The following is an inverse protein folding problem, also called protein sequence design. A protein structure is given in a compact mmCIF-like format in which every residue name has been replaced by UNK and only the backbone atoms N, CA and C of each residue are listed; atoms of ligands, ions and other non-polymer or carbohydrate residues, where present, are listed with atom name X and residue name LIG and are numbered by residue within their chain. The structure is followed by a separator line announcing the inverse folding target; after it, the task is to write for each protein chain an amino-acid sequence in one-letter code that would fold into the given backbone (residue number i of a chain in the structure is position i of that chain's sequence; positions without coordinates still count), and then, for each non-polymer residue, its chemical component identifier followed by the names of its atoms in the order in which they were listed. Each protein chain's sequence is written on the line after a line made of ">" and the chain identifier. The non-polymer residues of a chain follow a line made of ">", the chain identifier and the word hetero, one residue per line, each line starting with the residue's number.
data_IF_937357805091
#
_entry.id   IF_937357805091
#
_cell.length_a   1.000
_cell.length_b   1.000
_cell.length_c   1.000
_cell.angle_alpha   90.00
_cell.angle_beta   90.00
_cell.angle_gamma   90.00
#
_symmetry.space_group_name_H-M   'P 1'
#
loop_
_entity.id
_entity.type
_entity.pdbx_description
1 polymer ?
#
# COMPACT_ATOMS: atom_id res chain seq x y z
N UNK A 1 -39.24 21.01 -30.59
CA UNK A 1 -38.95 19.80 -30.59
C UNK A 1 -37.16 19.85 -30.45
N UNK A 2 -36.90 18.90 -29.32
CA UNK A 2 -35.11 18.83 -29.42
C UNK A 2 -34.40 19.66 -28.28
N UNK A 3 -35.28 19.62 -27.21
CA UNK A 3 -34.01 20.31 -25.83
C UNK A 3 -34.81 19.08 -24.98
N UNK A 4 -35.64 18.45 -24.69
CA UNK A 4 -36.16 17.64 -23.31
C UNK A 4 -35.04 16.21 -23.86
N UNK A 5 -34.74 15.72 -24.45
CA UNK A 5 -33.93 14.63 -24.37
C UNK A 5 -32.28 14.69 -23.89
N UNK A 6 -32.03 15.74 -24.50
CA UNK A 6 -30.70 15.92 -24.34
C UNK A 6 -30.03 16.29 -22.89
N UNK A 7 -31.16 17.01 -22.16
CA UNK A 7 -30.82 17.18 -20.68
C UNK A 7 -31.57 16.42 -20.03
N UNK A 8 -31.70 15.03 -20.71
CA UNK A 8 -32.10 13.83 -19.45
C UNK A 8 -30.86 13.25 -19.65
N UNK A 9 -29.76 13.48 -20.54
CA UNK A 9 -28.97 12.12 -20.63
C UNK A 9 -27.75 12.91 -19.98
N UNK A 10 -27.97 14.33 -19.89
CA UNK A 10 -26.98 14.96 -19.05
C UNK A 10 -26.97 14.76 -17.50
N UNK A 11 -28.70 14.61 -17.45
CA UNK A 11 -28.44 14.58 -16.06
C UNK A 11 -28.18 12.79 -15.72
N UNK A 12 -28.51 11.84 -15.95
CA UNK A 12 -28.41 10.93 -15.98
C UNK A 12 -27.00 9.82 -16.38
N UNK A 13 -25.90 11.35 -16.39
CA UNK A 13 -24.64 10.78 -16.85
C UNK A 13 -23.91 11.73 -15.59
N UNK A 14 -24.01 12.46 -15.25
CA UNK A 14 -24.04 13.28 -14.07
C UNK A 14 -24.36 12.38 -12.85
N UNK A 15 -25.26 11.50 -12.92
CA UNK A 15 -25.87 10.64 -11.73
C UNK A 15 -25.47 9.52 -11.34
N UNK A 16 -25.01 8.88 -12.62
CA UNK A 16 -24.08 7.90 -12.94
C UNK A 16 -22.34 7.82 -12.26
N UNK A 17 -21.81 9.39 -12.46
CA UNK A 17 -20.53 9.31 -11.97
C UNK A 17 -20.38 9.65 -10.37
N UNK A 18 -21.51 9.99 -9.97
CA UNK A 18 -21.88 10.01 -8.76
C UNK A 18 -21.51 8.98 -7.68
N UNK A 19 -22.45 7.80 -8.24
CA UNK A 19 -22.62 6.49 -7.89
C UNK A 19 -21.25 5.85 -7.82
N UNK A 20 -20.17 5.81 -9.26
CA UNK A 20 -18.95 5.27 -9.05
C UNK A 20 -17.54 6.05 -8.46
N UNK A 21 -17.94 7.03 -8.36
CA UNK A 21 -17.14 8.06 -7.14
C UNK A 21 -17.49 7.53 -5.62
N UNK A 22 -18.39 6.80 -5.52
CA UNK A 22 -18.59 6.72 -3.98
C UNK A 22 -17.56 5.05 -3.76
N UNK A 23 -16.66 4.18 -4.91
CA UNK A 23 -16.02 3.32 -4.76
C UNK A 23 -15.02 3.39 -4.00
N UNK A 24 -14.57 4.47 -3.83
CA UNK A 24 -13.19 4.54 -2.76
C UNK A 24 -13.08 4.29 -1.61
N UNK A 25 -14.08 4.45 -0.69
CA UNK A 25 -13.59 4.52 0.91
C UNK A 25 -13.56 3.21 1.71
N UNK A 26 -13.72 2.19 1.29
CA UNK A 26 -14.14 0.71 1.70
C UNK A 26 -12.98 0.21 2.27
N UNK A 27 -11.83 1.22 1.98
CA UNK A 27 -10.32 0.01 2.24
C UNK A 27 -10.08 0.84 4.04
N UNK A 28 -11.14 0.79 4.61
CA UNK A 28 -10.41 1.04 5.88
C UNK A 28 -11.31 0.15 6.66
N UNK A 29 -11.55 -0.77 6.44
CA UNK A 29 -11.54 -2.02 7.26
C UNK A 29 -9.98 -2.31 7.86
N UNK A 30 -9.95 -2.25 9.14
CA UNK A 30 -8.88 -2.30 9.81
C UNK A 30 -8.65 -3.44 9.70
N UNK A 31 -7.03 -3.91 8.86
CA UNK A 31 -7.34 -5.53 8.36
C UNK A 31 -6.87 -5.96 9.76
N UNK A 32 -7.48 -6.53 10.48
CA UNK A 32 -7.04 -8.01 11.23
C UNK A 32 -5.39 -8.03 10.44
N UNK A 33 -4.93 -8.00 11.10
CA UNK A 33 -3.69 -7.81 11.28
C UNK A 33 -2.83 -9.46 11.20
N UNK A 34 -2.89 -10.14 10.12
CA UNK A 34 -2.74 -11.82 10.27
C UNK A 34 -0.85 -11.47 11.41
N UNK A 35 -0.33 -11.98 11.87
CA UNK A 35 0.62 -12.32 12.53
C UNK A 35 1.49 -13.08 11.79
N UNK A 36 1.34 -13.64 10.83
CA UNK A 36 2.29 -13.96 9.58
C UNK A 36 2.05 -13.16 8.80
N UNK A 37 1.58 -11.85 8.37
CA UNK A 37 2.23 -10.83 7.53
C UNK A 37 2.97 -9.91 8.00
N UNK A 38 3.53 -8.95 7.34
CA UNK A 38 4.85 -8.21 7.42
C UNK A 38 3.98 -7.16 6.52
N UNK A 39 3.49 -6.11 6.61
CA UNK A 39 3.36 -4.73 6.40
C UNK A 39 4.23 -3.58 6.49
N UNK A 40 4.44 -3.30 5.05
CA UNK A 40 5.54 -2.43 5.12
C UNK A 40 5.17 -1.16 4.54
N UNK A 41 5.13 -0.26 5.18
CA UNK A 41 4.28 1.44 4.89
C UNK A 41 5.17 2.58 5.05
N UNK A 42 5.23 3.19 4.03
CA UNK A 42 6.05 4.73 4.47
C UNK A 42 4.76 5.84 5.30
N UNK A 43 5.61 6.55 6.36
CA UNK A 43 5.37 6.95 6.85
C UNK A 43 5.81 8.75 7.15
N UNK A 44 5.18 9.99 7.63
CA UNK A 44 5.95 11.19 7.53
C UNK A 44 5.93 11.63 8.85
N UNK A 45 6.50 11.39 9.85
CA UNK A 45 7.09 11.71 11.12
C UNK A 45 7.59 13.35 10.96
N UNK A 46 7.45 13.85 12.03
CA UNK A 46 7.75 15.35 12.00
C UNK A 46 9.60 15.61 11.76
N UNK A 47 10.00 14.02 11.99
CA UNK A 47 11.62 14.30 11.50
C UNK A 47 12.15 13.18 10.41
N UNK A 48 11.14 13.51 9.78
CA UNK A 48 11.37 12.66 8.38
C UNK A 48 10.67 11.72 7.75
N UNK A 49 10.92 11.83 6.47
CA UNK A 49 10.32 10.19 6.27
C UNK A 49 10.42 9.52 6.61
N UNK A 50 10.12 8.41 7.16
CA UNK A 50 9.92 6.88 7.77
C UNK A 50 9.55 5.68 7.29
N UNK A 51 10.02 4.33 7.39
CA UNK A 51 9.20 2.91 6.73
C UNK A 51 8.93 2.58 8.21
N UNK A 52 7.35 2.70 8.32
CA UNK A 52 6.67 1.74 9.44
C UNK A 52 6.80 0.56 8.95
N UNK A 53 7.34 -1.04 9.92
CA UNK A 53 7.48 -2.29 9.29
C UNK A 53 6.57 -2.98 10.61
N UNK A 54 5.00 -3.30 9.97
CA UNK A 54 4.33 -3.70 11.22
C UNK A 54 4.55 -5.22 11.07
N UNK A 55 4.47 -6.60 12.04
CA UNK A 55 4.50 -7.92 12.13
C UNK A 55 3.15 -7.98 13.63
N UNK A 56 2.29 -8.38 13.09
CA UNK A 56 1.55 -8.67 14.03
C UNK A 56 1.07 -7.21 14.83
N UNK A 57 1.45 -7.44 16.27
CA UNK A 57 1.16 -6.50 17.13
C UNK A 57 2.65 -5.57 17.34
N UNK A 58 3.91 -5.60 16.42
CA UNK A 58 4.88 -5.21 16.54
C UNK A 58 4.87 -3.85 15.42
N UNK A 59 5.66 -3.22 15.69
CA UNK A 59 5.86 -2.00 14.89
C UNK A 59 6.97 -1.23 15.44
N UNK A 60 7.61 -1.47 14.25
CA UNK A 60 9.24 -0.68 14.09
C UNK A 60 9.38 -0.09 12.98
N UNK A 61 10.46 1.44 13.22
CA UNK A 61 10.68 2.25 11.70
C UNK A 61 11.46 2.18 11.76
N UNK A 62 12.05 2.63 10.53
CA UNK A 62 13.44 2.89 10.61
C UNK A 62 13.16 4.13 8.89
N UNK A 63 14.24 4.59 8.93
CA UNK A 63 14.79 5.50 7.61
C UNK A 63 14.88 4.89 6.54
N UNK A 64 15.26 3.52 6.79
CA UNK A 64 15.91 2.22 5.59
C UNK A 64 15.94 0.92 5.89
N UNK A 65 15.83 0.05 5.09
CA UNK A 65 15.43 -1.44 5.40
C UNK A 65 16.59 -2.17 4.47
N UNK A 66 17.76 -2.46 4.63
CA UNK A 66 18.60 -3.32 3.48
C UNK A 66 18.21 -4.91 3.99
N UNK A 67 17.97 -5.71 3.19
CA UNK A 67 17.41 -7.64 3.07
C UNK A 67 17.77 -8.19 2.73
N UNK A 68 18.83 -9.34 2.59
CA UNK A 68 19.27 -10.28 1.68
C UNK A 68 18.49 -11.74 2.55
N UNK A 69 18.59 -12.51 1.04
CA UNK A 69 18.19 -14.00 1.27
C UNK A 69 19.73 -14.43 1.45
N UNK A 70 20.14 -15.97 1.96
CA UNK A 70 21.45 -16.37 2.78
C UNK A 70 21.91 -16.47 1.18
N UNK A 71 21.41 -16.64 -0.59
CA UNK A 71 21.68 -17.14 -1.36
C UNK A 71 20.88 -16.10 -2.52
N UNK A 72 20.62 -14.82 -2.17
CA UNK A 72 20.00 -13.95 -2.84
C UNK A 72 20.47 -12.74 -3.33
N UNK A 73 19.90 -12.17 -4.12
CA UNK A 73 20.44 -10.71 -4.46
C UNK A 73 19.78 -9.46 -2.98
N UNK A 74 20.95 -8.51 -3.10
CA UNK A 74 20.58 -7.77 -1.72
C UNK A 74 19.24 -6.59 -1.99
N UNK A 75 18.53 -6.48 -1.17
CA UNK A 75 17.28 -5.12 -1.38
C UNK A 75 17.39 -4.02 -0.45
N UNK A 76 17.53 -3.59 -0.98
CA UNK A 76 16.85 -1.59 -0.20
C UNK A 76 15.56 -1.49 -0.17
N UNK A 77 15.10 -0.95 0.70
CA UNK A 77 13.66 -0.39 1.36
C UNK A 77 13.74 0.35 1.72
N UNK A 78 13.30 2.07 1.16
CA UNK A 78 13.22 2.95 1.89
C UNK A 78 11.93 3.87 1.32
N UNK A 79 11.36 4.83 2.11
CA UNK A 79 10.12 5.73 2.04
C UNK A 79 10.60 6.80 0.81
N UNK A 80 9.78 6.51 -0.33
CA UNK A 80 10.40 7.93 -1.17
C UNK A 80 8.52 8.29 -1.48
N UNK A 81 8.18 9.85 -1.75
CA UNK A 81 7.21 10.35 -1.88
C UNK A 81 6.04 9.73 -0.99
N UNK A 82 5.97 9.34 0.20
CA UNK A 82 5.18 8.94 0.64
C UNK A 82 4.46 7.24 0.22
N UNK A 83 5.69 6.64 -0.37
CA UNK A 83 5.61 5.23 -1.04
C UNK A 83 6.43 4.63 -0.36
N UNK A 84 6.80 3.24 -0.77
CA UNK A 84 7.83 2.10 0.18
C UNK A 84 8.23 1.39 -1.11
N UNK A 85 9.54 2.30 -1.74
CA UNK A 85 10.53 1.84 -2.83
C UNK A 85 11.14 0.43 -2.42
N UNK A 86 11.04 -0.54 -2.89
CA UNK A 86 12.09 -1.83 -2.76
C UNK A 86 12.82 -1.68 -3.78
N UNK A 87 14.58 -1.49 -4.24
CA UNK A 87 15.27 -1.68 -4.97
C UNK A 87 16.43 -2.62 -5.00
N UNK A 88 16.81 -3.55 -6.22
CA UNK A 88 17.50 -4.27 -6.08
C UNK A 88 18.34 -3.80 -7.25
N UNK A 89 19.46 -4.42 -7.23
CA UNK A 89 20.16 -4.20 -8.72
C UNK A 89 19.52 -4.51 -10.41
N UNK A 90 18.67 -5.38 -9.86
CA UNK A 90 17.96 -6.01 -11.20
C UNK A 90 16.62 -5.03 -11.15
N UNK A 91 16.11 -4.54 -10.23
CA UNK A 91 14.81 -4.38 -10.18
C UNK A 91 14.42 -3.17 -8.97
N UNK A 92 13.21 -2.52 -9.64
CA UNK A 92 12.93 -1.35 -8.81
C UNK A 92 11.03 -1.22 -8.62
N UNK A 93 10.81 -1.52 -7.58
CA UNK A 93 9.42 -1.33 -7.06
C UNK A 93 9.02 -0.46 -6.30
N UNK A 94 7.74 0.19 -6.62
CA UNK A 94 6.99 1.51 -5.85
C UNK A 94 5.62 1.19 -5.77
N UNK A 95 5.11 1.23 -4.57
CA UNK A 95 4.08 0.90 -3.99
C UNK A 95 3.71 1.66 -2.55
N UNK A 96 2.30 1.91 -2.18
CA UNK A 96 1.91 2.63 -1.29
C UNK A 96 2.02 1.91 -0.09
N UNK A 97 1.41 0.65 -0.13
CA UNK A 97 1.90 -0.46 0.91
C UNK A 97 2.56 -1.13 0.33
N UNK A 98 3.72 -2.38 1.25
CA UNK A 98 3.95 -3.78 0.51
C UNK A 98 3.38 -4.86 1.76
N UNK A 99 2.51 -5.73 1.21
CA UNK A 99 2.63 -6.87 1.80
C UNK A 99 3.08 -7.84 1.93
N UNK A 100 4.24 -8.92 2.80
CA UNK A 100 4.98 -9.80 2.70
C UNK A 100 4.21 -11.04 3.67
N UNK A 101 3.61 -12.66 2.87
CA UNK A 101 3.45 -13.29 3.61
C UNK A 101 4.79 -13.77 4.00
N UNK A 102 5.11 -13.92 5.28
CA UNK A 102 6.64 -15.22 5.78
C UNK A 102 6.34 -16.12 6.51
N UNK A 103 5.92 -16.79 5.59
CA UNK A 103 5.15 -18.20 6.08
C UNK A 103 6.18 -19.00 7.60
N UNK A 104 7.21 -18.89 6.98
CA UNK A 104 8.67 -19.31 8.22
C UNK A 104 8.53 -18.85 9.31
N UNK A 105 7.98 -17.24 9.63
CA UNK A 105 7.66 -16.54 10.93
C UNK A 105 6.79 -17.48 12.05
N UNK A 106 6.08 -17.91 11.50
CA UNK A 106 5.46 -19.06 12.69
C UNK A 106 6.05 -20.40 12.78
N UNK A 107 7.06 -20.90 12.64
CA UNK A 107 7.72 -21.79 13.03
C UNK A 107 6.66 -23.28 12.50
N UNK A 108 5.79 -23.57 11.83
CA UNK A 108 5.54 -24.26 11.36
C UNK A 108 6.99 -25.49 10.56
N UNK A 109 7.20 -25.88 10.58
CA UNK A 109 7.61 -27.01 9.98
C UNK A 109 7.02 -28.22 9.52
#
# INVERSE_FOLDING_TARGET
>A
MFHSKVTFYLVLILAGLIVFSSSENNQAANPKVDPTQVILRSIQPAEGPQLEIRIGHLVCKTKELNFQRKEGPEYNVQPVGGKVQVKSDKQRIVSQQMEYSLPWLTGER
#
